data_IF_997136946298
#
_entry.id   IF_997136946298
#
_cell.length_a   1.000
_cell.length_b   1.000
_cell.length_c   1.000
_cell.angle_alpha   90.00
_cell.angle_beta   90.00
_cell.angle_gamma   90.00
#
_symmetry.space_group_name_H-M   'P 1'
#
loop_
_entity.id
_entity.type
_entity.pdbx_description
1 polymer ?
#
# COMPACT_ATOMS: atom_id res chain seq x y z
N UNK A 1 3.42 37.90 -49.66
CA UNK A 1 1.62 38.21 -49.42
C UNK A 1 1.30 38.04 -48.23
N UNK A 2 1.04 38.07 -47.62
CA UNK A 2 1.01 40.08 -47.26
C UNK A 2 -0.82 39.91 -47.49
N UNK A 3 -2.01 40.18 -46.62
CA UNK A 3 -3.11 41.23 -46.71
C UNK A 3 -3.54 40.72 -45.25
N UNK A 4 -3.12 41.96 -44.09
CA UNK A 4 -3.70 43.31 -44.06
C UNK A 4 -5.17 43.30 -43.40
N UNK A 5 -5.60 43.41 -42.50
CA UNK A 5 -6.47 44.13 -41.71
C UNK A 5 -7.34 44.92 -42.27
N UNK A 6 -7.97 45.66 -42.43
CA UNK A 6 -9.14 46.87 -41.76
C UNK A 6 -10.38 46.80 -41.45
N UNK A 7 -10.79 47.96 -40.82
CA UNK A 7 -11.82 48.36 -39.89
C UNK A 7 -13.01 48.81 -40.25
N UNK A 8 -14.14 48.55 -39.52
CA UNK A 8 -15.62 49.89 -38.92
C UNK A 8 -15.86 50.70 -39.86
N UNK A 9 -17.47 50.66 -40.17
CA UNK A 9 -17.95 51.90 -40.09
C UNK A 9 -19.73 51.76 -39.55
N UNK A 10 -20.10 52.23 -38.23
CA UNK A 10 -21.41 52.53 -37.67
C UNK A 10 -22.60 53.04 -38.12
N UNK A 11 -23.72 53.63 -37.98
CA UNK A 11 -24.04 54.40 -37.45
C UNK A 11 -25.22 54.61 -35.73
N UNK A 12 -25.21 55.74 -35.39
CA UNK A 12 -26.09 55.82 -34.04
C UNK A 12 -27.40 56.18 -34.40
N UNK A 13 -28.46 56.27 -33.44
CA UNK A 13 -29.29 57.13 -32.39
C UNK A 13 -30.26 56.11 -31.54
N UNK A 14 -30.11 56.82 -30.61
CA UNK A 14 -30.64 57.52 -29.62
C UNK A 14 -32.16 57.20 -30.07
N UNK A 15 -32.78 56.95 -28.05
CA UNK A 15 -34.06 57.28 -27.39
C UNK A 15 -33.87 57.28 -26.00
N UNK A 16 -34.15 58.20 -25.12
CA UNK A 16 -34.00 57.85 -23.38
C UNK A 16 -35.36 57.04 -23.56
N UNK A 17 -35.62 56.68 -21.73
CA UNK A 17 -36.05 57.58 -20.67
C UNK A 17 -36.63 56.60 -19.46
N UNK A 18 -35.96 57.39 -18.65
CA UNK A 18 -36.82 57.12 -17.27
C UNK A 18 -37.18 55.93 -16.24
N UNK A 19 -36.23 56.04 -15.45
CA UNK A 19 -36.76 55.74 -13.81
C UNK A 19 -38.30 55.30 -13.42
N UNK A 20 -38.49 53.87 -12.66
CA UNK A 20 -39.76 53.63 -11.63
C UNK A 20 -38.93 52.56 -11.33
N UNK A 21 -38.74 52.57 -9.43
CA UNK A 21 -39.18 51.58 -8.76
C UNK A 21 -40.46 51.89 -7.71
N UNK A 22 -40.74 50.94 -6.94
CA UNK A 22 -40.47 49.35 -6.89
C UNK A 22 -42.30 49.29 -7.01
N UNK A 23 -41.90 47.87 -7.29
CA UNK A 23 -43.21 47.08 -6.85
C UNK A 23 -43.11 45.43 -5.95
N UNK A 24 -44.02 44.56 -4.57
CA UNK A 24 -43.13 43.79 -4.12
C UNK A 24 -44.60 43.23 -4.64
N UNK A 25 -44.71 42.39 -5.28
CA UNK A 25 -45.85 40.64 -5.35
C UNK A 25 -45.56 39.63 -5.71
N UNK A 26 -45.64 38.68 -5.28
CA UNK A 26 -45.08 37.47 -5.82
C UNK A 26 -44.18 36.50 -6.75
N UNK A 27 -43.25 36.22 -6.56
CA UNK A 27 -42.81 34.76 -6.81
C UNK A 27 -43.14 33.65 -6.33
N UNK A 28 -44.20 32.94 -6.71
CA UNK A 28 -44.64 31.81 -6.05
C UNK A 28 -43.32 30.63 -7.04
N UNK A 29 -43.24 29.36 -6.19
CA UNK A 29 -42.37 28.64 -6.59
C UNK A 29 -42.26 28.07 -8.15
N UNK A 30 -41.21 27.99 -8.63
CA UNK A 30 -40.81 26.63 -9.61
C UNK A 30 -39.56 25.93 -8.50
N UNK A 31 -40.03 24.94 -7.59
CA UNK A 31 -38.99 24.02 -7.19
C UNK A 31 -38.27 23.20 -8.32
N UNK A 32 -37.31 23.38 -8.70
CA UNK A 32 -36.52 22.81 -9.46
C UNK A 32 -35.87 21.36 -8.41
N UNK A 33 -36.45 20.60 -8.85
CA UNK A 33 -36.07 19.22 -7.79
C UNK A 33 -34.89 18.80 -8.47
N UNK A 34 -33.82 19.36 -7.60
CA UNK A 34 -32.42 18.68 -7.80
C UNK A 34 -32.17 16.92 -7.60
N UNK A 35 -32.64 16.53 -8.25
CA UNK A 35 -31.93 14.76 -8.18
C UNK A 35 -30.73 14.71 -7.01
N UNK A 36 -31.10 14.64 -6.29
CA UNK A 36 -29.42 14.20 -5.57
C UNK A 36 -29.68 12.82 -5.58
N UNK A 37 -28.06 12.93 -7.19
CA UNK A 37 -27.49 12.00 -7.53
C UNK A 37 -26.56 10.92 -6.01
N UNK A 38 -27.30 9.98 -5.64
CA UNK A 38 -26.67 9.33 -4.16
C UNK A 38 -25.22 9.00 -4.94
N UNK A 39 -24.13 10.04 -5.09
CA UNK A 39 -22.64 9.77 -4.55
C UNK A 39 -22.77 8.57 -3.77
N UNK A 40 -22.39 6.97 -3.68
CA UNK A 40 -21.58 6.59 -2.96
C UNK A 40 -20.51 7.41 -2.52
N UNK A 41 -20.85 7.13 -0.99
CA UNK A 41 -19.44 8.35 0.12
C UNK A 41 -18.38 7.61 -0.47
N UNK A 42 -17.49 8.27 -1.15
CA UNK A 42 -15.92 8.07 -1.70
C UNK A 42 -15.04 7.46 -0.42
N UNK A 43 -15.17 6.13 -0.58
CA UNK A 43 -14.52 5.30 0.52
C UNK A 43 -13.05 6.11 0.96
N UNK A 44 -13.10 6.58 1.91
CA UNK A 44 -12.16 7.60 3.09
C UNK A 44 -10.95 6.52 2.52
N UNK A 45 -9.75 7.45 2.08
CA UNK A 45 -8.13 7.20 1.55
C UNK A 45 -7.62 5.68 2.19
N UNK A 46 -7.81 5.72 3.01
CA UNK A 46 -7.51 4.51 4.16
C UNK A 46 -8.41 3.44 4.21
N UNK A 47 -9.29 3.26 3.90
CA UNK A 47 -10.40 2.35 3.93
C UNK A 47 -9.71 1.34 2.95
N UNK A 48 -9.79 -0.33 3.53
CA UNK A 48 -9.20 -1.04 2.69
C UNK A 48 -10.59 -1.72 1.94
N UNK A 49 -9.99 -2.60 0.87
CA UNK A 49 -11.07 -2.86 -0.20
C UNK A 49 -12.17 -3.64 0.75
N UNK A 50 -13.33 -4.23 -0.11
CA UNK A 50 -14.14 -5.24 0.52
C UNK A 50 -14.30 -6.56 -0.08
N UNK A 51 -13.71 -7.78 1.09
CA UNK A 51 -14.14 -8.44 0.29
C UNK A 51 -15.16 -8.76 0.43
N UNK A 52 -15.99 -9.74 -0.62
CA UNK A 52 -16.66 -10.01 -1.05
C UNK A 52 -17.71 -11.07 -0.16
N UNK A 53 -18.52 -10.70 0.21
CA UNK A 53 -19.61 -11.36 1.20
C UNK A 53 -19.77 -12.98 1.01
N UNK A 54 -19.83 -13.16 -0.16
CA UNK A 54 -19.65 -15.05 -0.38
C UNK A 54 -18.15 -15.03 -1.41
N UNK A 55 -17.93 -16.42 -1.50
CA UNK A 55 -16.59 -16.49 -2.01
C UNK A 55 -17.06 -16.51 -3.73
N UNK A 56 -16.41 -16.07 -4.31
CA UNK A 56 -16.74 -16.35 -5.64
C UNK A 56 -16.21 -17.61 -6.35
N UNK A 57 -17.06 -18.63 -6.78
CA UNK A 57 -16.45 -19.49 -7.71
C UNK A 57 -15.24 -19.46 -8.42
N UNK A 58 -13.75 -20.37 -8.23
CA UNK A 58 -12.91 -19.67 -9.13
C UNK A 58 -13.64 -20.02 -10.37
N UNK A 59 -12.55 -19.20 -11.14
CA UNK A 59 -12.86 -18.99 -12.48
C UNK A 59 -11.90 -19.82 -13.80
N UNK A 60 -11.24 -20.94 -12.95
CA UNK A 60 -10.61 -21.91 -13.42
C UNK A 60 -9.44 -22.56 -12.67
N UNK A 61 -8.85 -23.79 -13.54
CA UNK A 61 -7.55 -24.11 -13.26
C UNK A 61 -6.23 -23.22 -12.77
N UNK A 62 -5.25 -23.16 -11.44
CA UNK A 62 -4.41 -22.71 -11.78
C UNK A 62 -3.43 -22.25 -13.37
N UNK A 63 -3.14 -21.43 -13.61
CA UNK A 63 -2.23 -21.21 -14.63
C UNK A 63 -1.46 -21.79 -14.34
N UNK A 64 -0.20 -22.52 -15.22
CA UNK A 64 1.27 -23.06 -14.79
C UNK A 64 2.38 -21.98 -15.04
N UNK A 65 3.23 -22.19 -14.25
CA UNK A 65 4.16 -21.05 -13.99
C UNK A 65 3.68 -19.48 -13.81
N UNK A 66 2.42 -19.10 -13.69
CA UNK A 66 1.82 -17.72 -14.15
C UNK A 66 1.25 -16.92 -12.63
N UNK A 67 1.99 -16.28 -12.04
CA UNK A 67 1.37 -15.04 -10.90
C UNK A 67 1.11 -14.63 -10.91
N UNK A 68 0.86 -13.55 -12.38
CA UNK A 68 0.54 -12.38 -13.15
C UNK A 68 -0.81 -12.11 -12.64
N UNK A 69 -0.93 -10.55 -12.13
CA UNK A 69 -2.45 -10.27 -11.52
C UNK A 69 -2.63 -9.02 -11.04
N UNK A 70 -3.55 -8.95 -10.16
CA UNK A 70 -4.16 -8.27 -9.60
C UNK A 70 -4.47 -8.70 -8.26
N UNK A 71 -3.82 -8.26 -7.30
CA UNK A 71 -4.08 -9.64 -5.68
C UNK A 71 -4.29 -8.69 -4.52
N UNK A 72 -5.33 -9.52 -3.71
CA UNK A 72 -5.95 -8.31 -2.47
C UNK A 72 -6.26 -9.61 -1.29
N UNK A 73 -5.35 -9.16 -0.46
CA UNK A 73 -6.18 -9.67 0.69
C UNK A 73 -7.21 -9.01 1.44
N UNK A 74 -7.81 -7.76 1.09
CA UNK A 74 -9.09 -7.03 1.93
C UNK A 74 -8.41 -6.43 3.08
N UNK A 75 -9.24 -6.57 3.98
CA UNK A 75 -9.03 -6.31 5.56
C UNK A 75 -8.38 -6.97 6.09
N UNK A 76 -7.99 -8.60 5.36
CA UNK A 76 -7.28 -9.06 5.95
C UNK A 76 -5.84 -8.71 6.18
N UNK A 77 -5.26 -8.01 4.86
CA UNK A 77 -3.77 -7.42 4.54
C UNK A 77 -3.53 -6.02 5.40
N UNK A 78 -4.25 -5.51 6.40
CA UNK A 78 -4.39 -4.65 7.12
C UNK A 78 -4.14 -5.13 8.51
N UNK A 79 -2.95 -5.11 8.97
CA UNK A 79 -2.19 -5.86 10.26
C UNK A 79 -1.73 -4.83 11.09
N UNK A 80 -2.75 -3.81 11.33
CA UNK A 80 -2.10 -2.25 12.45
C UNK A 80 -1.58 -3.04 13.76
N UNK A 81 -1.69 -4.16 14.93
CA UNK A 81 -0.83 -4.66 15.89
C UNK A 81 0.05 -5.88 15.21
N UNK A 82 0.69 -5.58 14.10
CA UNK A 82 1.66 -6.44 13.49
C UNK A 82 1.34 -7.75 13.74
N UNK A 83 2.47 -8.86 13.67
CA UNK A 83 2.35 -10.06 12.95
C UNK A 83 1.70 -11.09 14.30
N UNK A 84 1.16 -12.04 14.27
CA UNK A 84 -0.31 -12.60 15.47
C UNK A 84 0.86 -13.16 15.91
N UNK A 85 1.97 -13.72 15.66
CA UNK A 85 2.61 -14.59 16.62
C UNK A 85 3.76 -14.67 15.84
N UNK A 86 5.19 -14.95 16.67
CA UNK A 86 7.01 -14.70 16.03
C UNK A 86 7.46 -15.23 17.24
N UNK A 87 9.01 -15.93 16.72
CA UNK A 87 9.65 -16.59 17.36
C UNK A 87 9.94 -15.77 18.33
N UNK A 88 9.92 -16.07 20.03
CA UNK A 88 10.73 -15.21 20.93
C UNK A 88 11.88 -14.58 20.79
N UNK A 89 12.45 -13.05 21.13
CA UNK A 89 13.92 -12.48 20.59
C UNK A 89 15.28 -13.12 21.71
N UNK A 90 16.34 -13.05 20.72
CA UNK A 90 17.19 -12.98 21.15
C UNK A 90 17.66 -11.96 22.25
N UNK A 91 19.09 -11.55 23.02
CA UNK A 91 19.18 -10.74 23.69
C UNK A 91 19.16 -9.23 23.29
N UNK A 92 19.60 -9.62 21.82
CA UNK A 92 19.61 -8.14 20.76
C UNK A 92 18.26 -7.66 20.61
N UNK A 93 17.46 -8.83 19.94
CA UNK A 93 16.07 -8.60 19.65
C UNK A 93 15.38 -7.92 20.87
N UNK A 94 15.22 -8.51 21.44
CA UNK A 94 14.80 -7.41 23.09
C UNK A 94 14.84 -6.06 23.19
N UNK A 95 16.88 -5.99 23.45
CA UNK A 95 17.25 -4.55 23.41
C UNK A 95 16.79 -3.98 22.22
N UNK A 96 16.88 -3.84 20.98
CA UNK A 96 16.22 -3.32 19.85
C UNK A 96 14.59 -2.60 20.09
N UNK A 97 14.02 -3.95 20.30
CA UNK A 97 12.04 -3.84 20.83
C UNK A 97 12.49 -2.36 21.58
N UNK A 98 12.69 -2.52 22.99
CA UNK A 98 12.48 -1.75 23.74
C UNK A 98 13.18 0.04 23.31
N UNK A 99 13.84 -0.25 22.19
CA UNK A 99 13.67 1.44 21.90
C UNK A 99 13.29 1.79 21.00
N UNK A 100 12.06 1.08 20.04
CA UNK A 100 10.94 1.16 19.59
C UNK A 100 9.83 1.34 20.13
N UNK A 101 8.86 2.31 19.42
CA UNK A 101 7.96 3.15 20.70
C UNK A 101 7.13 2.54 19.23
N UNK A 102 6.01 1.87 19.30
CA UNK A 102 4.75 1.99 18.57
C UNK A 102 3.58 2.44 18.35
N UNK A 103 3.28 2.96 17.81
CA UNK A 103 1.69 3.55 17.97
C UNK A 103 0.46 2.23 18.24
N UNK A 104 0.74 1.42 17.95
CA UNK A 104 -0.20 -0.12 18.04
C UNK A 104 0.89 -1.05 18.59
N UNK A 105 0.06 -2.09 19.09
CA UNK A 105 0.40 -3.51 19.40
C UNK A 105 0.79 -3.47 20.77
N UNK A 106 1.20 -4.53 21.20
CA UNK A 106 1.51 -4.59 22.94
C UNK A 106 2.41 -3.31 23.21
N UNK A 107 2.93 -3.19 22.65
CA UNK A 107 4.34 -1.93 23.09
C UNK A 107 4.10 -0.65 22.81
N UNK A 108 2.35 -0.50 22.54
CA UNK A 108 2.59 0.81 21.99
C UNK A 108 2.05 2.04 23.08
N UNK A 109 2.61 3.23 22.72
CA UNK A 109 3.02 4.68 23.59
C UNK A 109 1.87 5.29 22.89
N UNK A 110 1.88 6.60 23.85
CA UNK A 110 0.81 7.76 23.31
C UNK A 110 1.46 8.79 22.00
N UNK A 111 0.79 8.95 21.49
CA UNK A 111 1.14 8.98 19.79
C UNK A 111 2.28 9.99 19.53
N UNK A 112 2.32 11.26 20.65
CA UNK A 112 3.58 11.97 20.18
C UNK A 112 4.85 11.47 20.42
N UNK A 113 4.59 10.15 21.57
CA UNK A 113 6.17 9.51 21.93
C UNK A 113 6.51 8.45 20.54
N UNK A 114 5.81 8.25 19.81
CA UNK A 114 6.05 7.33 18.64
C UNK A 114 7.28 7.85 18.11
N UNK A 115 8.07 6.64 17.39
CA UNK A 115 9.63 6.67 16.78
C UNK A 115 9.57 5.56 15.47
N UNK A 116 8.24 5.80 14.87
CA UNK A 116 8.39 4.70 13.94
C UNK A 116 9.03 5.65 12.71
N UNK A 117 9.98 5.12 11.57
CA UNK A 117 10.51 5.49 10.57
C UNK A 117 9.32 6.14 9.44
N UNK A 118 8.32 5.07 9.50
CA UNK A 118 7.17 4.94 8.39
C UNK A 118 6.48 6.41 8.66
N UNK A 119 6.41 6.80 9.74
CA UNK A 119 5.65 8.39 9.97
C UNK A 119 6.25 9.28 9.50
N UNK A 120 7.49 9.32 9.39
CA UNK A 120 8.09 10.65 8.70
C UNK A 120 8.17 9.79 7.20
N UNK A 121 7.14 9.13 6.42
CA UNK A 121 7.25 8.85 5.20
C UNK A 121 8.48 8.04 4.69
N UNK A 122 9.37 7.58 5.59
CA UNK A 122 10.44 7.01 4.91
C UNK A 122 9.57 5.45 4.67
N UNK A 123 10.70 4.44 3.74
CA UNK A 123 10.15 3.99 3.29
C UNK A 123 9.77 2.34 4.33
N UNK A 124 8.90 1.82 4.17
CA UNK A 124 8.11 0.85 5.15
C UNK A 124 9.42 -0.64 5.05
N UNK A 125 9.76 -0.60 4.31
CA UNK A 125 10.69 -1.83 3.43
C UNK A 125 9.87 -3.08 3.28
N UNK A 126 10.53 -4.20 3.46
CA UNK A 126 10.13 -5.41 3.41
C UNK A 126 10.69 -6.61 4.59
N UNK A 127 9.99 -7.31 5.29
CA UNK A 127 8.65 -7.34 4.65
C UNK A 127 7.46 -6.98 5.19
N UNK A 128 8.02 -5.52 5.83
CA UNK A 128 6.85 -4.84 6.44
C UNK A 128 5.53 -4.65 6.36
N UNK A 129 5.91 -4.09 4.69
CA UNK A 129 4.43 -4.01 3.42
C UNK A 129 3.57 -5.52 3.43
N UNK A 130 4.03 -6.63 3.78
CA UNK A 130 3.13 -7.79 3.99
C UNK A 130 2.43 -7.99 5.10
N UNK A 131 3.25 -7.18 6.25
CA UNK A 131 3.17 -7.54 7.88
C UNK A 131 2.29 -6.34 8.67
N UNK A 132 1.72 -5.63 7.56
CA UNK A 132 1.07 -4.18 7.74
C UNK A 132 0.08 -3.84 7.11
N UNK A 133 0.22 -3.50 5.79
CA UNK A 133 -0.56 -2.92 4.87
C UNK A 133 -0.11 -3.69 3.48
N UNK A 134 -0.47 -4.83 3.55
CA UNK A 134 -0.86 -6.19 2.30
C UNK A 134 -1.90 -5.29 1.63
N UNK A 135 -2.21 -4.23 0.78
CA UNK A 135 -3.15 -3.78 0.14
C UNK A 135 -3.04 -4.23 -1.37
N UNK A 136 -3.96 -4.23 -2.11
CA UNK A 136 -3.95 -4.90 -3.19
C UNK A 136 -2.33 -4.48 -4.10
N UNK A 137 -2.44 -5.15 -4.41
CA UNK A 137 -0.80 -5.13 -5.63
C UNK A 137 -0.91 -6.30 -7.04
N UNK A 138 -0.02 -5.78 -8.01
CA UNK A 138 0.36 -6.03 -9.25
C UNK A 138 1.24 -6.91 -9.06
N UNK A 139 1.35 -8.21 -9.52
CA UNK A 139 2.15 -9.21 -10.24
C UNK A 139 2.87 -9.39 -11.46
N UNK A 140 3.65 -8.77 -12.03
CA UNK A 140 3.95 -8.45 -13.71
C UNK A 140 5.08 -9.50 -13.85
N UNK A 141 4.92 -10.03 -14.79
CA UNK A 141 5.96 -11.05 -15.31
C UNK A 141 6.60 -10.54 -16.29
N UNK A 142 8.16 -10.14 -16.20
CA UNK A 142 9.04 -10.09 -17.63
C UNK A 142 9.81 -11.34 -17.61
N UNK A 143 10.44 -11.73 -18.66
CA UNK A 143 11.70 -12.70 -19.32
C UNK A 143 12.53 -13.53 -17.63
N UNK A 144 12.79 -12.27 -17.14
CA UNK A 144 14.13 -12.60 -16.66
C UNK A 144 13.94 -11.67 -15.18
N UNK A 145 12.68 -11.48 -14.79
CA UNK A 145 11.89 -10.62 -13.56
C UNK A 145 10.68 -10.83 -13.52
N UNK A 146 10.05 -11.02 -11.86
CA UNK A 146 9.12 -10.65 -11.52
C UNK A 146 9.02 -9.25 -10.60
N UNK A 147 7.71 -8.45 -11.07
CA UNK A 147 7.67 -7.17 -10.85
C UNK A 147 6.58 -7.04 -9.57
N UNK A 148 6.56 -6.75 -8.33
CA UNK A 148 5.27 -6.60 -7.47
C UNK A 148 5.32 -5.08 -7.36
N UNK A 149 3.97 -4.43 -7.63
CA UNK A 149 3.61 -3.16 -7.81
C UNK A 149 2.90 -2.93 -6.58
N UNK A 150 2.90 -2.30 -5.12
CA UNK A 150 1.82 -2.23 -4.48
C UNK A 150 1.15 -1.12 -4.20
N UNK A 151 -0.15 -1.02 -3.77
CA UNK A 151 -0.59 -0.07 -3.66
C UNK A 151 -0.53 1.07 -2.70
N UNK A 152 -0.06 0.72 -1.68
CA UNK A 152 0.59 1.41 -0.14
C UNK A 152 2.17 1.68 -0.66
N UNK A 153 2.52 3.28 -0.24
CA UNK A 153 3.50 3.44 -1.15
C UNK A 153 3.62 4.19 -2.28
N UNK A 154 3.18 3.39 -2.98
CA UNK A 154 2.97 2.91 -4.86
C UNK A 154 4.50 3.31 -4.84
N UNK A 155 5.27 1.77 -3.90
CA UNK A 155 6.53 1.50 -4.32
C UNK A 155 6.38 -0.07 -5.04
N UNK A 156 7.78 -0.55 -6.25
CA UNK A 156 7.87 -1.44 -6.61
C UNK A 156 8.94 -2.13 -6.13
N UNK A 157 8.61 -3.54 -6.41
CA UNK A 157 9.92 -4.45 -6.04
C UNK A 157 10.38 -5.38 -6.97
N UNK A 158 11.20 -5.22 -7.45
CA UNK A 158 12.18 -6.69 -8.50
C UNK A 158 12.15 -7.68 -7.92
N UNK A 159 12.22 -9.13 -8.27
CA UNK A 159 12.16 -10.48 -8.31
C UNK A 159 13.09 -11.12 -9.63
N UNK A 160 14.12 -11.58 -9.07
CA UNK A 160 15.06 -11.84 -10.28
C UNK A 160 14.91 -13.07 -10.43
N UNK A 161 14.44 -13.38 -11.64
CA UNK A 161 13.82 -15.14 -12.34
C UNK A 161 14.65 -15.50 -13.03
N UNK A 162 16.10 -15.22 -13.67
CA UNK A 162 17.29 -15.58 -14.69
C UNK A 162 18.17 -16.65 -13.90
N UNK A 163 18.09 -17.06 -12.54
CA UNK A 163 18.86 -18.68 -12.30
C UNK A 163 19.91 -17.41 -11.52
N UNK A 164 19.99 -16.17 -11.14
CA UNK A 164 21.58 -15.93 -10.54
C UNK A 164 21.26 -16.06 -8.92
N UNK A 165 22.30 -16.49 -8.60
CA UNK A 165 22.48 -16.90 -7.02
C UNK A 165 22.10 -15.15 -6.45
N UNK A 166 21.90 -14.83 -4.78
CA UNK A 166 21.81 -14.33 -3.76
C UNK A 166 23.49 -13.69 -3.87
N UNK A 167 23.40 -11.94 -3.71
CA UNK A 167 24.78 -11.38 -3.76
C UNK A 167 25.23 -11.87 -2.27
N UNK A 168 26.53 -12.35 -1.87
CA UNK A 168 27.13 -12.95 -0.43
C UNK A 168 27.38 -11.15 0.24
N UNK A 169 27.72 -10.55 -0.51
CA UNK A 169 27.68 -9.06 0.32
C UNK A 169 26.72 -7.92 0.03
N UNK A 170 25.15 -8.11 -0.31
CA UNK A 170 24.44 -7.16 -0.64
C UNK A 170 24.51 -5.76 -0.20
N UNK A 171 24.23 -4.88 -0.68
CA UNK A 171 24.53 -3.40 -0.56
C UNK A 171 22.32 -3.34 0.31
N UNK A 172 22.54 -2.71 1.34
CA UNK A 172 21.58 -2.43 2.00
C UNK A 172 20.48 -1.69 0.95
N UNK A 173 19.03 -2.29 1.11
CA UNK A 173 18.53 -1.95 0.47
C UNK A 173 17.07 -2.07 1.35
N UNK A 174 15.91 -1.33 1.43
CA UNK A 174 14.42 -1.11 2.28
C UNK A 174 13.82 -2.18 1.46
N UNK A 175 13.52 -2.82 0.12
CA UNK A 175 12.99 -3.85 0.08
C UNK A 175 14.25 -5.03 -0.52
N UNK A 176 14.91 -5.12 -0.29
CA UNK A 176 16.38 -5.99 -0.03
C UNK A 176 16.43 -6.01 -1.64
N UNK A 177 17.56 -7.53 -2.03
CA UNK A 177 17.46 -8.25 -3.21
C UNK A 177 17.04 -9.72 -3.11
N UNK A 178 15.82 -9.85 -4.32
CA UNK A 178 15.26 -11.27 -4.41
C UNK A 178 15.30 -11.67 -5.36
N UNK A 179 15.68 -13.02 -5.11
CA UNK A 179 15.96 -13.85 -6.35
C UNK A 179 14.59 -14.95 -6.23
N UNK A 180 13.92 -15.48 -7.65
CA UNK A 180 12.84 -16.40 -7.18
C UNK A 180 12.69 -17.53 -8.27
N UNK A 181 12.34 -18.55 -8.01
CA UNK A 181 12.64 -19.75 -8.95
C UNK A 181 10.84 -20.51 -8.75
N UNK A 182 10.46 -21.61 -9.86
CA UNK A 182 9.59 -22.32 -9.75
C UNK A 182 10.03 -23.62 -8.94
N UNK A 183 9.80 -24.00 -7.95
CA UNK A 183 9.41 -24.80 -7.41
C UNK A 183 8.44 -26.68 -8.58
N UNK A 184 7.71 -26.09 -8.58
CA UNK A 184 7.14 -26.78 -9.24
C UNK A 184 6.25 -26.07 -10.24
N UNK A 185 4.90 -26.27 -11.02
CA UNK A 185 4.22 -25.49 -11.93
C UNK A 185 3.31 -24.38 -11.49
N UNK A 186 3.25 -25.02 -9.99
CA UNK A 186 2.41 -23.99 -9.09
C UNK A 186 2.65 -22.83 -7.84
N UNK A 187 4.12 -23.47 -7.93
CA UNK A 187 5.15 -22.89 -6.43
C UNK A 187 5.64 -22.41 -6.93
N UNK A 188 6.03 -20.40 -6.53
CA UNK A 188 7.47 -19.91 -6.90
C UNK A 188 7.57 -19.26 -5.56
N UNK A 189 8.69 -19.75 -5.43
CA UNK A 189 9.37 -19.00 -4.08
C UNK A 189 10.50 -18.14 -4.07
N UNK A 190 10.48 -17.32 -3.50
CA UNK A 190 11.41 -16.17 -3.19
C UNK A 190 12.51 -16.12 -1.85
N UNK A 191 13.93 -16.08 -2.39
CA UNK A 191 14.46 -16.06 -0.91
C UNK A 191 14.84 -13.98 -1.15
N UNK A 192 15.11 -13.53 -0.06
CA UNK A 192 15.78 -12.18 0.04
C UNK A 192 16.69 -11.66 1.27
N UNK A 193 17.21 -10.72 0.45
CA UNK A 193 18.65 -10.78 1.74
C UNK A 193 19.16 -9.08 1.31
N UNK A 194 19.81 -8.70 2.36
CA UNK A 194 20.08 -7.28 2.02
C UNK A 194 19.04 -6.03 2.75
N UNK A 195 18.53 -6.36 3.70
CA UNK A 195 17.25 -5.70 4.14
C UNK A 195 18.12 -4.52 4.78
N UNK A 196 17.45 -3.08 5.02
CA UNK A 196 18.08 -1.78 5.64
C UNK A 196 17.75 -2.07 7.13
N UNK A 197 17.97 -2.14 8.07
CA UNK A 197 18.28 -2.59 9.17
C UNK A 197 17.26 -1.08 9.74
N UNK A 198 17.40 -0.10 9.62
CA UNK A 198 16.71 1.20 9.81
C UNK A 198 14.93 0.62 10.06
N UNK A 199 14.65 -0.31 8.97
CA UNK A 199 13.41 -0.65 8.78
C UNK A 199 12.66 -1.40 10.02
N UNK A 200 11.48 -1.30 10.59
CA UNK A 200 10.92 -2.16 11.59
C UNK A 200 10.08 -3.59 11.10
N UNK A 201 10.13 -4.58 11.22
CA UNK A 201 9.75 -5.88 10.69
C UNK A 201 8.36 -5.83 10.27
N UNK A 202 7.35 -4.93 11.67
CA UNK A 202 6.18 -5.05 11.32
C UNK A 202 5.16 -3.47 12.26
N UNK A 203 4.26 -3.82 12.10
CA UNK A 203 3.62 -2.23 12.47
C UNK A 203 3.68 -2.28 14.32
N UNK A 204 4.33 -3.12 14.71
CA UNK A 204 4.08 -3.21 16.29
C UNK A 204 5.61 -2.86 16.74
N UNK A 205 6.83 -2.76 16.03
CA UNK A 205 7.67 -2.60 16.33
C UNK A 205 8.59 -3.76 16.58
N UNK A 206 8.15 -4.36 15.93
CA UNK A 206 9.61 -5.96 16.04
C UNK A 206 10.38 -5.70 15.60
N UNK A 207 11.30 -5.69 15.95
CA UNK A 207 13.12 -5.57 14.79
C UNK A 207 13.38 -6.71 14.17
N UNK A 208 14.26 -6.21 13.21
CA UNK A 208 15.62 -7.19 12.82
C UNK A 208 16.34 -6.50 12.35
N UNK A 209 17.70 -7.92 11.84
CA UNK A 209 18.58 -6.96 11.47
C UNK A 209 18.94 -7.51 10.30
N UNK A 210 19.97 -6.71 9.90
CA UNK A 210 20.87 -6.74 8.18
C UNK A 210 21.12 -8.10 7.97
N UNK A 211 20.97 -9.08 8.70
CA UNK A 211 21.26 -10.88 8.57
C UNK A 211 20.08 -11.60 8.16
N UNK A 212 18.99 -10.83 8.71
CA UNK A 212 17.69 -11.06 8.17
C UNK A 212 17.15 -11.87 6.85
N UNK A 213 17.03 -12.92 6.53
CA UNK A 213 16.56 -13.95 5.33
C UNK A 213 15.27 -13.84 5.31
N UNK A 214 14.42 -13.75 3.92
CA UNK A 214 13.01 -13.62 4.42
C UNK A 214 12.82 -14.95 3.10
N UNK A 215 11.78 -15.95 3.24
CA UNK A 215 11.27 -16.56 1.88
C UNK A 215 10.15 -16.61 2.06
N UNK A 216 9.67 -16.21 0.81
CA UNK A 216 8.27 -16.28 0.07
C UNK A 216 7.74 -17.42 -0.57
N UNK A 217 6.45 -17.77 -0.14
CA UNK A 217 6.20 -19.74 -1.17
C UNK A 217 4.77 -18.75 -1.43
N UNK A 218 4.86 -18.57 -2.99
CA UNK A 218 3.47 -18.42 -3.45
C UNK A 218 2.92 -19.63 -3.76
N UNK A 219 2.03 -19.85 -3.70
CA UNK A 219 1.12 -21.23 -3.94
C UNK A 219 -0.35 -21.22 -5.19
N UNK A 220 -0.47 -21.21 -6.38
CA UNK A 220 -1.76 -21.10 -7.06
C UNK A 220 -2.50 -22.02 -6.57
N UNK A 221 -3.50 -21.91 -5.81
CA UNK A 221 -4.28 -22.60 -5.61
C UNK A 221 -5.77 -23.22 -6.90
N UNK A 222 -5.60 -22.05 -7.38
CA UNK A 222 -7.03 -21.85 -8.78
C UNK A 222 -6.19 -20.53 -9.54
N UNK A 223 -7.11 -20.85 -10.13
CA UNK A 223 -7.18 -19.40 -11.29
C UNK A 223 -7.30 -17.73 -10.00
N UNK A 224 -7.80 -17.94 -9.39
CA UNK A 224 -8.08 -17.13 -8.40
C UNK A 224 -7.53 -16.91 -7.13
N UNK A 225 -7.22 -17.47 -6.76
CA UNK A 225 -6.94 -18.03 -5.37
C UNK A 225 -5.07 -18.14 -4.96
N UNK A 226 -4.45 -17.32 -4.59
CA UNK A 226 -2.84 -17.30 -4.00
C UNK A 226 -2.85 -17.39 -2.89
N UNK A 227 -1.96 -18.78 -2.54
CA UNK A 227 -1.62 -19.02 -1.19
C UNK A 227 -0.31 -18.07 -0.89
N UNK A 228 -0.26 -17.23 0.40
CA UNK A 228 1.31 -16.47 0.44
C UNK A 228 1.74 -17.21 1.66
N UNK A 229 2.75 -17.92 1.94
CA UNK A 229 3.50 -17.90 3.07
C UNK A 229 5.18 -17.17 3.23
N UNK A 230 5.22 -17.14 4.74
CA UNK A 230 6.19 -15.66 4.93
C UNK A 230 7.01 -16.17 5.60
N UNK A 231 8.45 -16.92 5.41
CA UNK A 231 9.31 -17.43 6.84
C UNK A 231 10.69 -16.41 6.69
N UNK A 232 10.70 -15.81 8.42
CA UNK A 232 11.24 -15.29 9.05
C UNK A 232 12.83 -15.54 9.34
N UNK A 233 14.18 -15.87 8.89
CA UNK A 233 15.18 -16.11 9.19
C UNK A 233 16.03 -15.34 9.64
N UNK A 234 16.04 -14.93 11.02
CA UNK A 234 16.92 -13.60 11.97
C UNK A 234 17.45 -14.34 12.96
N UNK A 235 18.79 -14.92 12.70
CA UNK A 235 19.40 -15.62 14.00
C UNK A 235 19.81 -14.32 15.01
N UNK A 236 20.34 -13.20 14.41
CA UNK A 236 20.66 -12.06 15.63
C UNK A 236 19.38 -11.13 16.13
N UNK A 237 18.45 -11.63 15.40
CA UNK A 237 16.79 -11.10 16.42
C UNK A 237 16.06 -11.48 17.13
N UNK A 238 15.47 -13.42 16.57
CA UNK A 238 15.84 -14.43 16.88
C UNK A 238 15.83 -16.16 17.05
N UNK A 239 15.15 -16.23 18.29
CA UNK A 239 16.03 -17.52 18.85
C UNK A 239 15.83 -18.86 17.76
N UNK A 240 14.81 -18.45 16.65
CA UNK A 240 14.19 -19.44 15.70
C UNK A 240 13.73 -18.63 14.72
N UNK A 241 14.34 -19.59 13.05
CA UNK A 241 13.35 -19.19 12.20
C UNK A 241 11.34 -19.33 12.28
N UNK A 242 10.54 -18.65 11.84
CA UNK A 242 9.26 -18.69 12.19
C UNK A 242 8.30 -18.33 10.97
N UNK A 243 7.35 -18.12 11.11
CA UNK A 243 6.34 -17.84 10.06
C UNK A 243 6.02 -16.72 10.19
N UNK A 244 6.09 -15.47 9.57
CA UNK A 244 5.17 -14.36 9.88
C UNK A 244 3.76 -14.23 9.42
N UNK A 245 3.69 -14.87 7.89
CA UNK A 245 2.27 -15.15 7.04
C UNK A 245 2.58 -17.04 6.67
N UNK A 246 1.32 -17.58 7.21
CA UNK A 246 1.83 -19.14 6.77
C UNK A 246 -0.35 -18.98 5.69
N UNK A 247 0.02 -19.76 4.52
CA UNK A 247 -1.06 -19.79 3.96
C UNK A 247 -1.81 -18.55 3.80
N UNK A 248 -1.81 -17.50 3.94
CA UNK A 248 -2.35 -16.35 3.71
C UNK A 248 -3.02 -16.15 2.39
N UNK A 249 -4.25 -15.68 2.78
CA UNK A 249 -4.93 -15.93 1.67
C UNK A 249 -5.20 -14.75 0.61
N UNK A 250 -4.77 -14.42 -0.72
CA UNK A 250 -4.61 -13.15 -1.48
C UNK A 250 -5.71 -13.96 -2.66
N UNK A 251 -6.60 -13.19 -2.95
CA UNK A 251 -8.00 -13.09 -3.97
C UNK A 251 -7.69 -12.02 -5.66
N UNK A 252 -7.47 -13.05 -6.41
CA UNK A 252 -7.88 -12.03 -7.70
C UNK A 252 -8.54 -11.01 -7.94
N UNK A 253 -8.02 -9.72 -8.24
CA UNK A 253 -9.25 -8.88 -8.58
C UNK A 253 -9.04 -9.31 -10.27
N UNK A 254 -10.33 -8.29 -10.80
CA UNK A 254 -10.73 -8.09 -12.13
C UNK A 254 -9.45 -7.45 -13.03
N UNK A 255 -8.75 -7.20 -14.06
CA UNK A 255 -7.92 -6.65 -14.61
C UNK A 255 -7.92 -5.32 -14.99
N UNK A 256 -9.18 -5.39 -14.77
CA UNK A 256 -9.62 -3.77 -14.55
C UNK A 256 -9.61 -2.98 -13.19
N UNK A 257 -9.42 -3.73 -12.00
CA UNK A 257 -9.25 -3.08 -10.74
C UNK A 257 -8.18 -1.64 -10.98
N UNK A 258 -8.98 -0.60 -9.99
CA UNK A 258 -8.22 0.48 -9.93
C UNK A 258 -6.81 0.43 -8.82
N UNK A 259 -6.29 0.37 -8.96
CA UNK A 259 -5.02 0.52 -7.63
C UNK A 259 -4.37 1.59 -7.30
N UNK A 260 -5.23 2.28 -6.20
CA UNK A 260 -5.57 3.49 -5.97
C UNK A 260 -3.67 4.13 -5.89
N UNK A 261 -3.84 5.54 -5.82
CA UNK A 261 -2.53 6.11 -5.50
C UNK A 261 -2.36 6.53 -3.66
N UNK A 262 -1.62 5.73 -3.27
CA UNK A 262 -1.30 6.19 -1.79
C UNK A 262 -0.04 6.53 -1.25
N UNK A 263 0.54 7.36 -1.69
CA UNK A 263 2.15 7.75 -1.60
C UNK A 263 2.21 8.82 0.13
N UNK A 264 3.25 8.82 0.44
CA UNK A 264 3.94 9.31 1.88
C UNK A 264 4.17 10.63 1.25
N UNK A 265 3.53 11.40 1.82
CA UNK A 265 3.86 13.01 1.54
C UNK A 265 4.74 13.45 2.67
N UNK A 266 6.02 13.69 2.65
CA UNK A 266 6.56 14.43 3.69
C UNK A 266 5.85 15.40 4.64
N UNK A 267 5.47 16.55 3.50
CA UNK A 267 4.92 17.83 4.17
C UNK A 267 3.42 17.36 4.63
N UNK A 268 3.04 16.50 4.21
CA UNK A 268 1.45 16.54 5.29
C UNK A 268 2.33 15.00 6.50
N UNK A 269 3.00 14.46 6.11
CA UNK A 269 3.84 13.78 7.85
C UNK A 269 4.00 15.38 8.68
N UNK A 270 4.62 15.69 8.30
CA UNK A 270 5.29 17.19 9.08
C UNK A 270 3.86 18.25 9.44
N UNK A 271 2.84 18.27 8.90
CA UNK A 271 1.82 19.00 9.23
C UNK A 271 0.45 17.97 10.31
N UNK A 272 0.50 16.69 10.02
CA UNK A 272 0.06 16.19 11.16
C UNK A 272 1.20 15.70 12.67
N UNK A 273 2.35 15.41 12.33
CA UNK A 273 3.12 15.82 13.34
C UNK A 273 2.85 17.07 14.41
N UNK A 274 2.70 18.10 13.98
CA UNK A 274 2.50 19.40 14.23
C UNK A 274 1.19 19.63 14.89
N UNK A 275 0.43 18.99 14.31
CA UNK A 275 -1.27 19.96 14.73
C UNK A 275 -2.07 18.57 15.52
N UNK A 276 -1.16 17.82 15.29
CA UNK A 276 -1.75 16.01 15.87
C UNK A 276 -0.85 15.26 17.26
N UNK A 277 1.04 15.29 16.52
CA UNK A 277 0.80 14.15 17.44
C UNK A 277 1.85 15.09 18.51
N UNK A 278 2.09 16.32 18.18
CA UNK A 278 2.94 17.20 19.62
C UNK A 278 1.99 17.34 20.76
N UNK A 279 0.71 18.01 19.97
CA UNK A 279 -0.17 18.36 20.71
C UNK A 279 -0.60 17.38 22.01
N UNK A 280 -0.92 15.88 21.41
CA UNK A 280 -0.79 14.65 21.88
C UNK A 280 -0.24 14.38 23.12
N UNK A 281 1.24 14.79 23.25
CA UNK A 281 2.22 14.01 24.05
C UNK A 281 2.47 14.73 25.44
N UNK A 282 0.95 15.46 25.94
CA UNK A 282 1.09 16.59 26.68
C UNK A 282 -0.41 15.87 28.13
#
# INVERSE_FOLDING_TARGET
MSRRSLTLVIPAAVVLCSCLAPNSATRAQQSGAAQKQNAAPAALWNTPSIAPKQARPSSGPAPRRDVSGIWDAFAAGIQPTGVKSRAPFTEWGEKMANTYKPGDGPRKVSLGLINDPLDGCDPAGFPRNLFFELRPFRIAQAPDQILMLYEYQKVWRAIWTDGRELPKDPEPRWYGYSVGHWQDDYTFVVNTVGLDERTWLDNAGDPHSADMRVEEIYHLVDQDTLELTVKIDDPKAYKEPWLGLNKFILRRQPASFDIREMICAPSEAEEYKKTVAEPATR
#
